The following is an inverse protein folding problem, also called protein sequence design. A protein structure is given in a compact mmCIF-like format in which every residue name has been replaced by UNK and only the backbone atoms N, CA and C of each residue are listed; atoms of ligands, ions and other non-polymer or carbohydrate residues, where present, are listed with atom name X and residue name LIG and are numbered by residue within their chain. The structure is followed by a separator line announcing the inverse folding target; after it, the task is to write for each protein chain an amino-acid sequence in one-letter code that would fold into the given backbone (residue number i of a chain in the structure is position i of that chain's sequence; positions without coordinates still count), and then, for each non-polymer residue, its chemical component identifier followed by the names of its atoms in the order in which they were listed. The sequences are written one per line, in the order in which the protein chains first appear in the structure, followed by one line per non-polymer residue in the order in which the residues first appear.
data_IF_618176606439
#
_entry.id   IF_618176606439
#
_cell.length_a   1.000
_cell.length_b   1.000
_cell.length_c   1.000
_cell.angle_alpha   90.00
_cell.angle_beta   90.00
_cell.angle_gamma   90.00
#
_symmetry.space_group_name_H-M   'P 1'
#
loop_
_entity.id
_entity.type
_entity.pdbx_description
1 polymer ?
#
# COMPACT_ATOMS: atom_id res chain seq x y z
N UNK A 1 61.45 -15.79 17.17
CA UNK A 1 60.65 -15.71 18.21
C UNK A 1 58.97 -15.84 17.30
N UNK A 2 58.45 -16.65 16.71
CA UNK A 2 57.20 -16.68 15.86
C UNK A 2 56.22 -15.90 16.11
N UNK A 3 55.54 -14.91 15.22
CA UNK A 3 54.80 -14.02 15.70
C UNK A 3 53.42 -14.51 16.02
N UNK A 4 53.15 -15.49 15.07
CA UNK A 4 51.74 -16.85 14.84
C UNK A 4 51.51 -17.16 16.21
N UNK A 5 52.03 -17.21 17.51
CA UNK A 5 51.71 -17.65 18.77
C UNK A 5 50.80 -16.51 19.81
N UNK A 6 51.42 -15.37 19.22
CA UNK A 6 50.84 -13.86 19.93
C UNK A 6 49.06 -14.09 19.85
N UNK A 7 49.16 -13.85 18.27
CA UNK A 7 47.48 -13.29 17.98
C UNK A 7 46.78 -14.74 18.73
N UNK A 8 47.13 -15.98 18.57
CA UNK A 8 46.13 -17.41 18.99
C UNK A 8 45.86 -16.85 20.33
N UNK A 9 46.93 -16.88 21.18
CA UNK A 9 46.58 -16.67 22.64
C UNK A 9 46.16 -15.69 23.39
N UNK A 10 46.08 -14.40 22.49
CA UNK A 10 45.59 -12.91 22.59
C UNK A 10 43.79 -13.15 22.04
N UNK A 11 43.60 -13.97 21.08
CA UNK A 11 42.13 -14.27 21.10
C UNK A 11 41.74 -15.10 21.77
N UNK A 12 42.42 -16.67 22.33
CA UNK A 12 42.70 -17.41 23.77
C UNK A 12 41.70 -16.90 24.95
N UNK A 13 42.25 -15.76 25.35
CA UNK A 13 42.55 -15.49 26.49
C UNK A 13 40.90 -14.28 26.17
N UNK A 14 40.46 -14.03 25.51
CA UNK A 14 39.29 -13.48 24.96
C UNK A 14 38.19 -13.96 24.59
N UNK A 15 38.33 -15.14 24.66
CA UNK A 15 37.43 -16.31 23.93
C UNK A 15 35.76 -15.67 24.22
N UNK A 16 35.92 -16.26 25.94
CA UNK A 16 34.50 -15.82 26.11
C UNK A 16 33.83 -14.43 25.66
N UNK A 17 34.71 -13.63 25.20
CA UNK A 17 33.47 -12.53 24.85
C UNK A 17 33.47 -12.46 23.60
N UNK A 18 34.14 -13.16 22.65
CA UNK A 18 34.49 -13.53 21.33
C UNK A 18 32.90 -14.36 20.84
N UNK A 19 33.57 -15.35 22.19
CA UNK A 19 31.53 -16.12 21.70
C UNK A 19 30.73 -15.70 22.17
N UNK A 20 30.06 -14.79 23.37
CA UNK A 20 29.43 -13.88 23.57
C UNK A 20 28.91 -12.63 21.92
N UNK A 21 29.61 -12.12 21.95
CA UNK A 21 29.58 -11.14 20.45
C UNK A 21 28.81 -11.99 19.48
N UNK A 22 29.39 -13.58 19.00
CA UNK A 22 29.12 -14.20 18.22
C UNK A 22 27.49 -15.03 18.19
N UNK A 23 27.59 -15.23 20.31
CA UNK A 23 25.93 -15.35 20.24
C UNK A 23 25.09 -14.59 20.32
N UNK A 24 25.18 -12.94 20.61
CA UNK A 24 24.35 -11.74 20.08
C UNK A 24 24.58 -11.33 18.96
N UNK A 25 25.19 -12.35 17.40
CA UNK A 25 24.88 -11.95 16.13
C UNK A 25 25.45 -11.33 15.46
N UNK A 26 26.79 -11.11 16.34
CA UNK A 26 27.62 -10.05 15.26
C UNK A 26 28.38 -10.96 14.72
N UNK A 27 28.40 -10.37 13.48
CA UNK A 27 29.22 -11.28 12.31
C UNK A 27 30.85 -11.18 12.35
N UNK A 28 31.57 -12.47 12.31
CA UNK A 28 33.23 -12.95 12.12
C UNK A 28 33.92 -11.76 11.50
N UNK A 29 33.06 -11.16 10.81
CA UNK A 29 34.07 -9.90 9.86
C UNK A 29 33.84 -8.87 10.86
N UNK A 30 33.21 -8.48 11.92
CA UNK A 30 33.30 -7.38 12.57
C UNK A 30 33.66 -7.58 13.75
N UNK A 31 33.62 -8.72 14.32
CA UNK A 31 34.84 -9.06 15.48
C UNK A 31 35.93 -9.14 15.05
N UNK A 32 36.17 -9.67 14.09
CA UNK A 32 37.54 -9.50 13.42
C UNK A 32 38.15 -8.19 13.19
N UNK A 33 37.15 -7.19 13.03
CA UNK A 33 37.10 -5.62 13.09
C UNK A 33 37.90 -4.90 14.86
N UNK A 34 37.13 -5.55 15.93
CA UNK A 34 37.22 -5.52 16.75
C UNK A 34 38.22 -5.67 17.80
N UNK A 35 38.89 -7.07 17.28
CA UNK A 35 39.68 -7.39 17.72
C UNK A 35 41.56 -7.36 16.92
N UNK A 36 40.77 -6.83 16.10
CA UNK A 36 42.18 -6.15 14.53
C UNK A 36 42.96 -7.16 14.07
N UNK A 37 42.28 -8.70 13.81
CA UNK A 37 42.71 -9.95 12.94
C UNK A 37 41.97 -9.78 11.86
N UNK A 38 42.01 -11.47 11.32
CA UNK A 38 41.55 -11.90 10.08
C UNK A 38 40.34 -12.48 10.72
N UNK A 39 39.04 -12.61 9.82
CA UNK A 39 38.22 -13.33 10.24
C UNK A 39 38.29 -14.56 10.08
N UNK A 40 39.33 -14.99 9.50
CA UNK A 40 39.43 -16.74 9.82
C UNK A 40 40.51 -17.30 10.99
N UNK A 41 41.13 -15.65 11.73
CA UNK A 41 41.42 -15.79 13.31
C UNK A 41 40.03 -16.20 14.02
N UNK A 42 39.60 -15.62 13.82
CA UNK A 42 38.45 -15.67 14.49
C UNK A 42 37.98 -17.13 14.71
N UNK A 43 37.30 -17.38 12.83
CA UNK A 43 36.44 -18.87 12.81
C UNK A 43 37.21 -19.60 13.74
N UNK A 44 38.96 -20.06 13.28
CA UNK A 44 39.60 -21.01 14.24
C UNK A 44 39.15 -20.98 15.55
N UNK A 45 39.41 -19.63 16.31
CA UNK A 45 39.18 -19.55 17.54
C UNK A 45 38.04 -20.08 18.24
N UNK A 46 36.61 -20.04 17.52
CA UNK A 46 35.42 -20.30 17.97
C UNK A 46 35.61 -21.67 17.58
N UNK A 47 35.80 -21.95 16.62
CA UNK A 47 35.98 -23.84 16.32
C UNK A 47 36.93 -24.66 17.10
N UNK A 48 38.01 -24.08 17.62
CA UNK A 48 39.04 -24.47 18.57
C UNK A 48 37.79 -24.39 19.59
N UNK A 49 37.06 -23.83 20.26
CA UNK A 49 36.70 -24.00 21.42
C UNK A 49 34.80 -24.24 21.36
N UNK A 50 34.41 -24.88 20.27
CA UNK A 50 33.37 -25.58 19.79
C UNK A 50 32.31 -25.09 19.51
N UNK A 51 32.59 -23.34 18.86
CA UNK A 51 31.65 -22.75 18.58
C UNK A 51 31.77 -22.82 16.69
N UNK A 52 30.74 -23.85 15.95
CA UNK A 52 30.86 -24.07 14.95
C UNK A 52 30.27 -22.56 13.91
N UNK A 53 31.09 -21.98 13.58
CA UNK A 53 30.86 -20.92 12.66
C UNK A 53 30.49 -20.89 11.63
N UNK A 54 30.65 -22.54 10.87
CA UNK A 54 29.95 -23.13 9.71
C UNK A 54 29.50 -24.02 9.74
N UNK A 55 27.83 -23.95 9.30
CA UNK A 55 26.96 -24.65 8.84
C UNK A 55 26.22 -25.16 9.92
N UNK A 56 25.78 -24.30 11.36
CA UNK A 56 24.40 -24.08 11.64
C UNK A 56 23.16 -24.41 11.26
N UNK A 57 22.68 -24.03 9.71
CA UNK A 57 21.90 -24.09 9.00
C UNK A 57 21.61 -25.27 8.19
N UNK A 58 23.08 -26.10 7.95
CA UNK A 58 23.24 -27.22 6.98
C UNK A 58 22.73 -28.33 7.52
N UNK A 59 23.04 -28.46 9.22
CA UNK A 59 23.00 -30.07 9.96
C UNK A 59 21.44 -30.37 10.49
N UNK A 60 20.52 -29.35 10.39
CA UNK A 60 19.19 -29.98 11.15
C UNK A 60 18.11 -29.64 9.67
N UNK A 61 17.35 -30.86 9.49
CA UNK A 61 16.01 -30.92 8.66
C UNK A 61 14.83 -29.63 9.03
N UNK A 62 15.23 -29.10 10.32
CA UNK A 62 13.81 -28.09 11.22
C UNK A 62 14.47 -27.13 10.58
N UNK A 63 15.54 -26.89 10.85
CA UNK A 63 16.23 -25.37 10.24
C UNK A 63 15.71 -25.09 8.79
N UNK A 64 16.03 -26.51 8.02
CA UNK A 64 15.85 -25.85 6.84
C UNK A 64 14.38 -25.49 6.50
N UNK A 65 13.25 -26.45 6.93
CA UNK A 65 12.07 -26.08 6.82
C UNK A 65 11.36 -24.69 7.09
N UNK A 66 12.18 -24.44 8.09
CA UNK A 66 11.90 -23.16 8.88
C UNK A 66 12.26 -21.89 7.71
N UNK A 67 13.19 -21.92 7.90
CA UNK A 67 14.19 -21.28 6.83
C UNK A 67 13.32 -20.77 5.30
N UNK A 68 12.87 -22.39 4.74
CA UNK A 68 11.94 -21.88 3.47
C UNK A 68 10.79 -21.61 3.82
N UNK A 69 10.12 -22.08 4.91
CA UNK A 69 8.62 -21.51 5.58
C UNK A 69 8.57 -19.85 5.57
N UNK A 70 10.04 -19.21 6.30
CA UNK A 70 10.24 -18.03 6.40
C UNK A 70 10.67 -17.22 5.32
N UNK A 71 11.12 -17.84 4.15
CA UNK A 71 11.01 -17.39 2.74
C UNK A 71 9.73 -17.47 2.25
N UNK A 72 9.05 -18.52 2.24
CA UNK A 72 8.10 -18.72 1.76
C UNK A 72 6.81 -17.33 2.31
N UNK A 73 6.91 -17.35 3.48
CA UNK A 73 5.80 -16.19 4.01
C UNK A 73 6.06 -14.42 3.63
N UNK A 74 7.57 -14.52 2.72
CA UNK A 74 7.13 -13.03 2.08
C UNK A 74 8.86 -12.50 2.78
N UNK A 75 9.46 -13.34 3.78
CA UNK A 75 10.77 -12.71 4.59
C UNK A 75 11.56 -12.31 3.27
N UNK A 76 12.20 -11.12 3.38
CA UNK A 76 13.79 -10.76 2.58
C UNK A 76 15.05 -11.67 2.91
N UNK A 77 15.61 -12.00 2.05
CA UNK A 77 17.16 -12.56 2.15
C UNK A 77 18.19 -12.13 3.22
N UNK A 78 17.57 -10.81 3.64
CA UNK A 78 18.34 -10.00 4.85
C UNK A 78 17.78 -10.19 6.18
N UNK A 79 16.38 -10.40 5.95
CA UNK A 79 15.17 -10.49 7.11
C UNK A 79 16.07 -11.65 7.61
N UNK A 80 16.16 -13.15 6.71
CA UNK A 80 16.22 -14.25 7.38
C UNK A 80 17.27 -14.43 7.78
N UNK A 81 18.28 -14.13 7.02
CA UNK A 81 20.01 -13.66 7.02
C UNK A 81 20.34 -13.10 9.00
N UNK A 82 19.33 -12.00 9.22
CA UNK A 82 19.09 -11.37 10.40
C UNK A 82 18.85 -12.19 11.64
N UNK A 83 17.81 -13.23 11.25
CA UNK A 83 17.43 -14.34 12.41
C UNK A 83 18.14 -15.04 12.47
N UNK A 84 18.44 -15.82 11.18
CA UNK A 84 19.50 -17.06 11.99
C UNK A 84 21.26 -16.69 11.63
N UNK A 85 21.49 -15.14 12.06
CA UNK A 85 22.47 -14.50 12.06
C UNK A 85 23.66 -15.35 11.10
N UNK A 86 23.29 -15.08 9.78
CA UNK A 86 23.94 -15.45 8.34
C UNK A 86 24.25 -14.38 7.75
N UNK A 87 25.09 -14.72 6.65
CA UNK A 87 25.19 -13.76 5.50
C UNK A 87 23.86 -13.91 4.39
N UNK A 88 23.39 -12.99 3.76
CA UNK A 88 22.33 -12.76 3.11
C UNK A 88 22.43 -13.83 1.41
N UNK A 89 23.73 -14.07 1.04
CA UNK A 89 24.15 -14.94 0.48
C UNK A 89 24.37 -16.32 0.96
N UNK A 90 24.33 -16.89 2.26
CA UNK A 90 24.51 -18.26 3.10
C UNK A 90 23.17 -18.19 2.83
N UNK A 91 21.75 -17.72 2.94
CA UNK A 91 20.60 -18.03 2.87
C UNK A 91 20.06 -18.28 1.30
N UNK A 92 20.53 -17.19 0.30
CA UNK A 92 20.71 -17.80 -1.11
C UNK A 92 21.47 -19.05 -1.46
N UNK A 93 22.47 -19.53 -1.07
CA UNK A 93 22.89 -20.66 -1.29
C UNK A 93 22.38 -22.13 -0.93
N UNK A 94 21.65 -21.54 0.42
CA UNK A 94 20.54 -23.02 1.00
C UNK A 94 19.64 -23.15 -0.14
N UNK A 95 18.64 -21.79 -0.73
CA UNK A 95 17.46 -22.13 -1.28
C UNK A 95 18.17 -22.44 -2.50
N UNK A 96 19.09 -22.34 -3.26
CA UNK A 96 19.45 -23.25 -4.05
C UNK A 96 19.81 -24.12 -3.88
N UNK A 97 20.46 -25.02 -3.22
CA UNK A 97 20.66 -26.12 -2.50
C UNK A 97 19.64 -26.99 -2.39
N UNK A 98 18.46 -26.48 -2.09
CA UNK A 98 17.27 -27.04 -2.17
C UNK A 98 16.10 -26.73 -2.94
N UNK A 99 16.46 -26.06 -4.26
CA UNK A 99 15.56 -26.20 -5.36
C UNK A 99 14.58 -24.68 -5.28
N UNK A 100 14.84 -24.55 -4.30
CA UNK A 100 13.69 -23.11 -4.19
C UNK A 100 14.17 -21.92 -5.09
N UNK A 101 12.72 -21.62 -5.99
CA UNK A 101 12.92 -20.87 -7.08
C UNK A 101 13.15 -18.82 -6.13
N UNK A 102 14.71 -18.86 -6.05
CA UNK A 102 14.90 -17.54 -5.33
C UNK A 102 13.65 -16.55 -6.43
N UNK A 103 12.65 -15.39 -5.68
CA UNK A 103 12.42 -14.13 -5.99
C UNK A 103 13.33 -13.03 -7.20
N UNK A 104 12.67 -12.72 -8.11
CA UNK A 104 13.87 -11.99 -8.90
C UNK A 104 14.02 -10.26 -7.77
N UNK A 105 15.20 -10.37 -7.97
CA UNK A 105 16.01 -9.42 -7.72
C UNK A 105 14.87 -7.92 -6.76
N UNK A 106 15.01 -7.59 -6.35
CA UNK A 106 14.06 -6.82 -5.54
C UNK A 106 12.70 -6.41 -5.95
N UNK A 107 12.09 -7.23 -6.04
CA UNK A 107 10.66 -7.49 -5.47
C UNK A 107 10.57 -8.63 -4.31
N UNK A 108 9.74 -7.32 -3.46
CA UNK A 108 9.05 -7.98 -1.86
C UNK A 108 7.64 -9.05 -2.80
N UNK A 109 8.02 -10.23 -2.46
CA UNK A 109 6.72 -10.60 -2.57
C UNK A 109 5.96 -10.37 -1.78
N UNK A 110 4.42 -9.91 -2.46
CA UNK A 110 3.51 -10.35 -1.30
C UNK A 110 1.68 -10.38 -2.06
N UNK A 111 1.11 -11.51 -1.42
CA UNK A 111 -0.23 -11.96 -1.84
C UNK A 111 -0.83 -10.83 -2.47
N UNK A 112 -1.42 -11.14 -3.83
CA UNK A 112 -2.24 -9.89 -4.33
C UNK A 112 -3.63 -11.26 -5.10
N UNK A 113 -4.75 -10.79 -5.07
CA UNK A 113 -5.79 -11.56 -6.01
C UNK A 113 -5.78 -10.22 -7.60
N UNK A 114 -4.68 -10.27 -8.35
CA UNK A 114 -4.32 -9.80 -9.98
C UNK A 114 -5.49 -9.80 -10.29
N UNK A 115 -6.66 -11.10 -10.11
CA UNK A 115 -7.96 -11.04 -11.06
C UNK A 115 -9.27 -10.20 -10.32
N UNK A 116 -8.66 -9.32 -8.92
CA UNK A 116 -9.77 -8.39 -8.64
C UNK A 116 -10.80 -7.58 -9.38
N UNK A 117 -10.34 -6.92 -10.69
CA UNK A 117 -10.47 -5.92 -11.27
C UNK A 117 -10.91 -6.82 -12.30
N UNK A 118 -11.24 -7.97 -12.76
CA UNK A 118 -11.47 -8.82 -14.15
C UNK A 118 -13.10 -8.21 -14.51
N UNK A 119 -14.22 -8.49 -13.36
CA UNK A 119 -15.44 -8.16 -13.16
C UNK A 119 -15.74 -6.66 -12.41
N UNK A 120 -15.95 -5.72 -12.19
CA UNK A 120 -16.53 -4.93 -11.56
C UNK A 120 -18.36 -5.11 -11.11
N UNK A 121 -18.34 -5.73 -10.43
CA UNK A 121 -19.65 -6.38 -9.99
C UNK A 121 -20.19 -6.28 -7.66
N UNK A 122 -19.17 -5.54 -7.32
CA UNK A 122 -19.40 -5.14 -5.93
C UNK A 122 -19.29 -3.84 -5.77
N UNK A 123 -20.20 -3.42 -4.53
CA UNK A 123 -20.04 -1.81 -4.25
C UNK A 123 -18.53 -1.49 -3.89
N UNK A 124 -17.74 -2.11 -3.65
CA UNK A 124 -16.16 -2.17 -3.47
C UNK A 124 -15.59 -1.65 -4.19
N UNK A 125 -15.71 -2.64 -5.44
CA UNK A 125 -15.17 -2.65 -6.65
C UNK A 125 -15.36 -1.35 -7.27
N UNK A 126 -16.17 -1.04 -7.39
CA UNK A 126 -17.07 0.25 -7.76
C UNK A 126 -16.63 1.57 -7.43
N UNK A 127 -16.49 1.70 -5.93
CA UNK A 127 -15.97 2.98 -4.66
C UNK A 127 -14.52 2.45 -5.31
N UNK A 128 -13.55 1.68 -5.15
CA UNK A 128 -12.48 1.69 -5.45
C UNK A 128 -11.96 2.26 -6.67
N UNK A 129 -12.38 2.09 -7.52
CA UNK A 129 -12.87 2.58 -9.33
C UNK A 129 -12.93 4.14 -9.08
N UNK A 130 -13.81 4.52 -8.27
CA UNK A 130 -14.06 6.10 -8.28
C UNK A 130 -12.79 6.08 -7.48
N UNK A 131 -12.28 6.30 -6.53
CA UNK A 131 -11.31 6.75 -5.88
C UNK A 131 -10.08 6.51 -6.68
N UNK A 132 -9.40 5.16 -7.40
CA UNK A 132 -8.66 5.22 -8.03
C UNK A 132 -8.61 6.74 -9.35
N UNK A 133 -10.23 7.08 -9.72
CA UNK A 133 -10.50 7.94 -10.85
C UNK A 133 -9.74 9.06 -10.29
N UNK A 134 -9.77 9.52 -8.95
CA UNK A 134 -9.48 10.70 -8.00
C UNK A 134 -8.13 10.77 -7.90
N UNK A 135 -7.97 9.86 -7.04
CA UNK A 135 -6.61 9.90 -6.04
C UNK A 135 -5.43 9.06 -6.87
N UNK A 136 -5.63 8.12 -7.23
CA UNK A 136 -5.06 6.79 -8.25
C UNK A 136 -4.24 7.58 -9.03
N UNK A 137 -3.34 6.62 -9.44
CA UNK A 137 -1.80 6.55 -10.80
C UNK A 137 -1.85 5.29 -10.60
N UNK A 138 -1.78 5.14 -12.27
CA UNK A 138 -1.37 3.80 -12.81
C UNK A 138 -0.30 4.16 -13.90
N UNK A 139 0.94 4.22 -13.36
CA UNK A 139 2.50 4.05 -14.15
C UNK A 139 2.73 2.90 -14.67
N UNK A 140 3.10 2.48 -15.47
CA UNK A 140 4.00 1.35 -16.39
C UNK A 140 3.03 0.11 -15.45
N UNK A 141 3.45 -0.54 -14.80
CA UNK A 141 3.17 -1.84 -14.03
C UNK A 141 2.55 -1.55 -12.66
N UNK A 142 2.21 -0.22 -12.22
CA UNK A 142 2.27 0.30 -10.70
C UNK A 142 1.02 0.67 -10.26
N UNK A 143 0.29 0.70 -9.61
CA UNK A 143 -1.11 1.16 -9.14
C UNK A 143 -0.43 2.08 -7.65
N UNK A 144 -1.04 2.74 -7.41
CA UNK A 144 0.04 3.61 -6.59
C UNK A 144 -1.70 4.69 -6.06
N UNK A 145 -2.06 4.21 -4.65
CA UNK A 145 -3.16 5.32 -4.28
C UNK A 145 -2.27 5.85 -2.77
N UNK A 146 -2.88 6.99 -2.81
CA UNK A 146 -1.92 7.88 -1.59
C UNK A 146 -3.00 8.60 -0.93
N UNK A 147 -3.39 8.41 0.71
CA UNK A 147 -4.17 9.02 0.94
C UNK A 147 -3.36 10.02 2.20
N UNK A 148 -3.69 11.10 3.04
CA UNK A 148 -3.28 11.32 4.49
C UNK A 148 -3.26 10.65 5.84
N UNK A 149 -3.25 10.97 6.80
CA UNK A 149 -2.63 10.18 7.40
C UNK A 149 -4.59 9.18 8.44
N UNK A 150 -5.09 10.14 8.51
CA UNK A 150 -6.63 10.22 9.03
C UNK A 150 -7.20 9.26 8.32
N UNK A 151 -6.70 9.00 6.91
CA UNK A 151 -7.80 8.27 6.16
C UNK A 151 -6.94 6.96 5.21
N UNK A 152 -5.93 6.66 6.54
CA UNK A 152 -5.17 5.36 6.64
C UNK A 152 -5.76 4.08 6.49
N UNK A 153 -7.20 3.62 6.87
CA UNK A 153 -7.72 2.97 7.26
C UNK A 153 -7.94 2.43 5.97
N UNK A 154 -8.98 3.18 4.94
CA UNK A 154 -9.32 2.87 3.46
C UNK A 154 -8.07 2.02 2.96
N UNK A 155 -7.36 2.76 2.90
CA UNK A 155 -5.61 2.08 2.22
C UNK A 155 -5.75 0.66 2.92
N UNK A 156 -6.16 0.30 4.07
CA UNK A 156 -5.85 -1.22 4.73
C UNK A 156 -6.70 -1.18 4.50
N UNK A 157 -8.36 -1.19 4.30
CA UNK A 157 -9.46 -2.10 3.59
C UNK A 157 -9.28 -2.25 2.40
N UNK A 158 -8.69 -1.45 1.53
CA UNK A 158 -8.70 -1.80 0.01
C UNK A 158 -7.26 -2.85 0.21
N UNK A 159 -6.67 -3.05 0.79
CA UNK A 159 -5.54 -3.94 0.57
C UNK A 159 -5.68 -4.94 1.09
N UNK A 160 -6.47 -5.41 2.12
CA UNK A 160 -7.48 -6.68 2.27
C UNK A 160 -7.93 -7.24 1.54
N UNK A 161 -9.45 -6.04 0.68
CA UNK A 161 -9.88 -6.36 -0.07
C UNK A 161 -9.10 -7.12 -1.79
N UNK A 162 -8.12 -6.55 -2.02
CA UNK A 162 -7.22 -6.72 -2.97
C UNK A 162 -6.56 -8.51 -2.98
N UNK A 163 -6.93 -9.07 -1.76
CA UNK A 163 -6.19 -10.30 -0.77
C UNK A 163 -4.62 -9.86 -0.66
N UNK A 164 -3.82 -8.72 -0.57
CA UNK A 164 -2.66 -8.05 -0.62
C UNK A 164 -2.49 -8.04 0.84
N UNK A 165 -1.15 -8.15 1.41
CA UNK A 165 -0.57 -8.24 2.85
C UNK A 165 1.12 -6.90 2.09
N UNK A 166 0.99 -6.17 1.13
CA UNK A 166 1.15 -5.30 0.95
C UNK A 166 1.65 -4.32 1.90
N UNK A 167 2.35 -4.02 2.69
CA UNK A 167 2.86 -2.60 3.51
C UNK A 167 2.69 -1.43 2.98
N UNK A 168 2.14 -0.82 3.79
CA UNK A 168 1.42 0.74 3.23
C UNK A 168 3.15 1.72 3.56
N UNK A 169 3.50 2.26 3.16
CA UNK A 169 5.00 3.41 2.87
C UNK A 169 4.16 4.61 3.45
N UNK A 170 5.05 4.75 5.03
CA UNK A 170 4.03 6.21 5.37
C UNK A 170 5.53 7.30 4.67
N UNK A 171 4.53 8.41 4.11
CA UNK A 171 5.91 9.82 3.49
C UNK A 171 5.52 10.67 4.84
N UNK A 172 6.38 11.23 5.84
CA UNK A 172 6.69 12.58 5.99
C UNK A 172 6.97 13.59 5.77
N UNK A 173 6.42 14.66 4.68
CA UNK A 173 6.92 15.32 4.59
C UNK A 173 7.40 16.95 5.40
N UNK A 174 8.70 17.48 5.45
CA UNK A 174 8.86 18.84 5.99
C UNK A 174 7.53 19.74 6.51
N UNK A 175 7.06 19.97 5.13
CA UNK A 175 5.40 20.53 5.35
C UNK A 175 4.78 19.77 4.76
N UNK A 176 3.55 20.10 5.50
CA UNK A 176 2.20 19.36 5.44
C UNK A 176 1.61 18.10 6.16
N UNK A 177 0.79 17.21 5.44
CA UNK A 177 0.53 16.44 6.01
C UNK A 177 1.39 14.99 5.96
N UNK A 178 1.23 13.99 6.34
CA UNK A 178 1.60 12.95 6.86
C UNK A 178 0.72 12.31 5.72
N UNK A 179 0.98 11.28 4.72
CA UNK A 179 0.48 10.49 3.69
C UNK A 179 1.24 9.14 3.82
N UNK A 180 0.13 8.09 3.32
CA UNK A 180 0.12 6.74 3.67
C UNK A 180 -0.03 6.65 1.91
N UNK A 181 0.88 5.21 1.70
CA UNK A 181 0.84 5.15 -0.10
C UNK A 181 0.73 3.57 0.12
N UNK A 182 -0.36 2.84 -0.36
CA UNK A 182 -0.60 1.40 -1.18
C UNK A 182 -0.15 1.61 -2.60
N UNK A 183 1.26 0.89 -2.42
CA UNK A 183 1.72 0.81 -4.32
C UNK A 183 1.40 -0.89 -4.41
N UNK A 184 0.81 -1.14 -5.58
CA UNK A 184 0.87 -2.58 -6.21
C UNK A 184 1.51 -2.50 -7.27
N UNK A 185 2.39 -3.35 -7.13
CA UNK A 185 3.48 -3.65 -9.08
C UNK A 185 2.46 -4.77 -9.25
N UNK A 186 2.06 -4.99 -10.41
CA UNK A 186 1.59 -6.18 -11.22
C UNK A 186 0.68 -5.71 -12.50
N UNK A 187 1.54 -6.57 -13.55
CA UNK A 187 1.19 -5.99 -14.99
C UNK A 187 -0.07 -6.58 -15.09
N UNK A 188 -0.65 -7.64 -14.95
CA UNK A 188 -2.17 -7.80 -15.35
C UNK A 188 -3.08 -6.73 -14.70
N UNK A 189 -3.14 -6.38 -13.95
CA UNK A 189 -3.79 -5.40 -12.91
C UNK A 189 -3.61 -3.73 -13.37
N UNK A 190 -2.68 -3.68 -13.37
CA UNK A 190 -2.54 -2.37 -14.34
C UNK A 190 -3.12 -2.06 -15.64
N UNK A 191 -3.12 -3.32 -16.55
CA UNK A 191 -3.31 -3.46 -17.96
C UNK A 191 -4.82 -3.48 -17.38
N UNK A 192 -5.80 -4.16 -16.48
CA UNK A 192 -6.89 -3.93 -16.52
C UNK A 192 -7.66 -2.35 -15.74
N UNK A 193 -6.70 -2.21 -15.07
CA UNK A 193 -6.93 -0.76 -14.33
C UNK A 193 -7.34 0.24 -15.89
N UNK A 194 -6.16 0.28 -16.77
CA UNK A 194 -6.14 0.99 -17.89
C UNK A 194 -7.12 1.06 -19.07
N UNK A 195 -7.44 -0.18 -19.47
CA UNK A 195 -8.83 -0.56 -20.17
C UNK A 195 -10.09 -0.26 -19.49
N UNK A 196 -10.31 0.08 -17.95
CA UNK A 196 -11.20 0.52 -17.11
C UNK A 196 -11.35 2.22 -17.05
N UNK A 197 -10.24 2.84 -17.97
CA UNK A 197 -9.71 4.36 -18.15
C UNK A 197 -8.90 4.85 -17.10
N UNK A 198 -8.13 4.05 -16.29
CA UNK A 198 -7.74 4.60 -15.05
C UNK A 198 -6.18 4.65 -15.75
N UNK A 199 -5.70 5.84 -16.05
CA UNK A 199 -4.90 6.21 -16.72
C UNK A 199 -3.62 6.62 -16.02
N UNK A 200 -2.53 7.20 -16.52
CA UNK A 200 -1.28 8.03 -16.58
C UNK A 200 -2.09 9.63 -16.73
N UNK A 201 -1.47 10.35 -15.59
CA UNK A 201 -2.14 11.92 -16.41
C UNK A 201 -3.24 12.02 -16.46
N UNK A 202 -4.23 11.22 -15.70
CA UNK A 202 -5.78 10.94 -16.33
C UNK A 202 -6.94 12.53 -15.70
N UNK A 203 -6.36 13.14 -15.12
CA UNK A 203 -7.05 14.36 -14.58
C UNK A 203 -7.40 15.10 -15.53
N UNK A 204 -6.96 15.13 -17.09
CA UNK A 204 -7.42 16.07 -18.42
C UNK A 204 -8.38 15.09 -19.28
N UNK A 205 -8.36 13.45 -19.15
CA UNK A 205 -8.43 12.94 -19.91
C UNK A 205 -9.76 12.15 -19.65
N UNK A 206 -9.79 11.65 -18.07
CA UNK A 206 -10.67 11.04 -17.72
C UNK A 206 -12.29 10.52 -17.73
N UNK A 207 -12.49 9.55 -18.46
CA UNK A 207 -13.83 9.38 -19.19
C UNK A 207 -14.72 8.64 -18.38
N UNK A 208 -16.32 8.65 -18.27
CA UNK A 208 -17.01 7.77 -17.48
C UNK A 208 -16.68 6.31 -17.94
N UNK A 209 -15.97 5.14 -16.83
CA UNK A 209 -16.29 4.04 -17.19
C UNK A 209 -17.39 3.34 -17.27
N UNK A 210 -17.40 2.38 -18.59
CA UNK A 210 -18.36 2.02 -19.11
C UNK A 210 -18.84 0.26 -18.22
N UNK A 211 -17.72 0.26 -17.48
CA UNK A 211 -18.33 -1.07 -16.44
C UNK A 211 -18.94 -0.53 -15.54
N UNK A 212 -19.18 0.58 -15.63
CA UNK A 212 -19.88 1.13 -13.92
C UNK A 212 -21.68 1.27 -14.67
N UNK A 213 -22.23 0.28 -14.10
CA UNK A 213 -23.54 0.50 -14.29
C UNK A 213 -24.78 1.12 -13.29
N UNK A 214 -25.82 1.01 -13.02
CA UNK A 214 -26.97 2.08 -12.57
C UNK A 214 -26.90 1.75 -11.08
N UNK A 215 -26.63 0.33 -11.03
CA UNK A 215 -27.00 -0.69 -9.52
C UNK A 215 -25.07 -0.13 -9.33
N UNK A 216 -24.43 0.08 -9.57
CA UNK A 216 -23.15 0.51 -8.77
C UNK A 216 -22.78 1.94 -9.09
N UNK A 217 -23.24 2.81 -9.84
CA UNK A 217 -23.10 4.39 -9.93
C UNK A 217 -23.04 5.09 -8.49
N UNK A 218 -23.78 4.87 -7.30
CA UNK A 218 -23.82 5.21 -6.40
C UNK A 218 -22.19 5.14 -5.53
N UNK A 219 -21.73 3.52 -5.56
CA UNK A 219 -20.58 3.21 -4.76
C UNK A 219 -19.32 4.09 -5.74
N UNK A 220 -19.71 4.04 -6.84
CA UNK A 220 -18.64 4.78 -8.14
C UNK A 220 -18.57 6.47 -7.43
N UNK A 221 -19.84 6.96 -7.57
CA UNK A 221 -19.93 7.99 -7.37
C UNK A 221 -18.86 8.57 -5.73
N UNK A 222 -19.42 7.49 -4.73
CA UNK A 222 -18.90 7.97 -3.48
C UNK A 222 -17.45 7.59 -3.41
N UNK A 223 -16.52 6.71 -4.47
CA UNK A 223 -15.38 6.49 -4.33
C UNK A 223 -14.56 7.89 -4.85
N UNK A 224 -15.35 8.50 -5.66
CA UNK A 224 -14.76 9.82 -6.54
C UNK A 224 -15.15 10.94 -5.76
N UNK A 225 -16.04 10.85 -4.77
CA UNK A 225 -16.31 12.36 -3.72
C UNK A 225 -15.49 12.04 -3.00
N UNK A 226 -14.89 10.69 -2.44
CA UNK A 226 -13.83 10.93 -1.55
C UNK A 226 -12.94 10.81 -1.79
N UNK A 227 -12.35 11.04 -2.75
CA UNK A 227 -11.13 11.92 -3.93
C UNK A 227 -11.06 13.40 -3.80
N UNK A 228 -11.64 13.80 -4.84
CA UNK A 228 -11.49 14.59 -5.42
C UNK A 228 -12.53 15.82 -4.90
N UNK A 229 -13.49 15.16 -4.24
CA UNK A 229 -14.43 15.67 -4.16
C UNK A 229 -14.93 16.45 -3.45
N UNK A 230 -15.53 17.48 -2.90
CA UNK A 230 -16.12 18.42 -1.31
C UNK A 230 -17.39 18.08 -1.00
N UNK A 231 -17.50 18.17 0.00
CA UNK A 231 -18.59 18.48 1.09
C UNK A 231 -18.62 19.71 1.66
N UNK A 232 -19.38 20.56 1.76
CA UNK A 232 -19.36 21.65 2.62
C UNK A 232 -19.69 21.30 4.31
N UNK A 233 -18.58 21.51 5.02
CA UNK A 233 -19.28 21.89 6.66
C UNK A 233 -20.01 22.21 7.02
N UNK A 234 -20.51 23.67 6.54
CA UNK A 234 -21.17 24.87 7.57
C UNK A 234 -22.14 25.18 6.58
N UNK A 235 -21.92 24.92 4.95
CA UNK A 235 -23.48 24.87 4.33
C UNK A 235 -23.83 23.42 3.49
N UNK A 236 -25.30 23.59 2.81
CA UNK A 236 -25.18 22.48 2.17
C UNK A 236 -24.62 22.49 0.53
N UNK A 237 -23.46 22.30 0.23
CA UNK A 237 -22.92 22.26 -0.91
C UNK A 237 -22.19 20.68 -1.48
N UNK A 238 -22.61 19.91 -2.57
CA UNK A 238 -21.51 19.07 -2.56
C UNK A 238 -21.10 19.31 -3.88
N UNK A 239 -19.34 19.29 -4.04
CA UNK A 239 -18.75 19.17 -6.03
C UNK A 239 -18.03 18.27 -5.96
N UNK A 240 -17.78 17.99 -7.28
CA UNK A 240 -17.27 16.94 -7.62
C UNK A 240 -15.98 17.93 -9.00
N UNK A 241 -14.59 17.71 -8.93
CA UNK A 241 -14.10 18.46 -9.94
C UNK A 241 -13.33 16.91 -10.88
N UNK A 242 -13.42 17.64 -11.93
CA UNK A 242 -13.25 16.29 -12.75
C UNK A 242 -13.04 17.09 -14.49
N UNK A 243 -12.70 16.15 -15.29
CA UNK A 243 -12.95 16.54 -16.84
C UNK A 243 -14.62 17.09 -17.30
N UNK A 244 -15.06 17.71 -18.41
CA UNK A 244 -15.96 17.62 -19.08
C UNK A 244 -16.48 16.45 -19.42
N UNK A 245 -16.16 15.67 -19.87
CA UNK A 245 -16.99 14.28 -20.15
C UNK A 245 -17.10 13.37 -18.68
N UNK A 246 -16.17 13.72 -18.20
CA UNK A 246 -16.85 12.50 -17.04
C UNK A 246 -17.97 13.52 -16.02
N UNK A 247 -18.30 14.59 -16.20
CA UNK A 247 -19.07 15.40 -15.64
C UNK A 247 -20.52 15.28 -16.20
N UNK A 248 -20.46 14.97 -17.33
CA UNK A 248 -21.39 15.68 -18.05
C UNK A 248 -22.00 14.15 -18.23
N UNK A 249 -21.43 13.03 -18.39
CA UNK A 249 -21.89 11.64 -18.50
C UNK A 249 -22.61 11.06 -16.84
N UNK A 250 -22.07 12.11 -15.62
CA UNK A 250 -22.56 11.41 -14.39
C UNK A 250 -23.78 12.24 -14.42
N UNK A 251 -23.85 13.78 -14.75
CA UNK A 251 -25.42 14.50 -15.06
C UNK A 251 -26.60 13.79 -15.53
N UNK A 252 -25.91 13.39 -16.91
CA UNK A 252 -26.84 12.30 -17.59
C UNK A 252 -27.43 11.80 -16.66
N UNK A 253 -26.69 10.40 -16.36
CA UNK A 253 -26.99 9.43 -15.57
C UNK A 253 -27.94 9.83 -14.15
N UNK A 254 -27.69 11.22 -13.71
CA UNK A 254 -28.13 11.53 -12.14
C UNK A 254 -29.73 11.89 -12.49
N UNK A 255 -29.76 12.59 -13.77
CA UNK A 255 -30.98 12.99 -14.09
C UNK A 255 -32.39 12.13 -15.03
N UNK A 256 -31.32 10.67 -14.70
CA UNK A 256 -32.62 9.45 -15.57
C UNK A 256 -33.29 9.28 -13.62
N UNK A 257 -32.59 9.57 -12.33
CA UNK A 257 -33.10 9.39 -11.45
C UNK A 257 -33.73 10.61 -10.50
N UNK A 258 -33.35 11.99 -10.67
CA UNK A 258 -33.32 12.56 -10.18
C UNK A 258 -33.52 13.88 -10.53
N UNK A 259 -34.37 15.24 -10.28
CA UNK A 259 -34.40 16.07 -10.69
C UNK A 259 -33.49 17.16 -10.25
N UNK A 260 -32.37 17.15 -10.56
CA UNK A 260 -31.08 18.03 -9.55
C UNK A 260 -30.87 19.03 -10.58
N UNK A 261 -30.77 20.29 -9.51
CA UNK A 261 -30.06 21.35 -10.09
C UNK A 261 -29.23 21.79 -10.29
N UNK A 262 -28.16 20.63 -11.23
CA UNK A 262 -26.59 20.99 -11.73
C UNK A 262 -25.85 22.16 -11.82
N UNK A 263 -24.97 22.92 -10.96
CA UNK A 263 -24.34 23.84 -11.19
C UNK A 263 -22.51 23.77 -11.61
N UNK A 264 -22.62 23.88 -13.70
CA UNK A 264 -21.18 23.82 -13.82
C UNK A 264 -20.43 25.04 -14.05
N UNK A 265 -19.05 24.65 -13.63
CA UNK A 265 -18.25 25.83 -13.55
C UNK A 265 -16.86 25.27 -14.28
N UNK A 266 -16.50 26.28 -15.41
CA UNK A 266 -15.43 25.87 -15.43
C UNK A 266 -14.38 26.20 -15.17
N UNK A 267 -13.11 25.65 -14.63
CA UNK A 267 -12.08 26.27 -14.01
C UNK A 267 -10.80 26.16 -14.61
N UNK A 268 -9.93 27.36 -14.80
CA UNK A 268 -8.36 27.52 -15.48
C UNK A 268 -7.32 26.76 -14.75
N UNK A 269 -6.44 26.11 -14.88
CA UNK A 269 -5.84 25.78 -14.15
C UNK A 269 -4.57 25.72 -14.59
N UNK A 270 -2.98 25.60 -14.08
CA UNK A 270 -1.97 25.71 -14.44
C UNK A 270 -1.93 25.01 -15.92
N UNK A 271 -2.69 23.60 -15.69
CA UNK A 271 -2.28 22.50 -16.69
C UNK A 271 -3.14 21.83 -17.30
N UNK A 272 -4.64 23.51 -17.06
CA UNK A 272 -5.39 23.23 -18.63
C UNK A 272 -6.93 23.60 -17.80
N UNK A 273 -7.77 23.04 -18.36
CA UNK A 273 -9.39 23.21 -18.31
C UNK A 273 -9.98 21.97 -17.53
N UNK A 274 -10.72 22.27 -16.16
CA UNK A 274 -10.81 21.34 -14.97
C UNK A 274 -12.42 21.89 -15.17
N UNK A 275 -13.50 21.20 -14.98
CA UNK A 275 -14.63 21.86 -14.40
C UNK A 275 -15.32 21.17 -13.37
N UNK A 276 -16.36 22.15 -12.87
CA UNK A 276 -16.52 21.38 -10.93
C UNK A 276 -18.12 20.91 -11.56
N UNK A 277 -18.99 20.45 -10.99
CA UNK A 277 -20.47 20.17 -11.04
C UNK A 277 -20.73 20.24 -9.39
N UNK A 278 -21.88 21.12 -9.33
CA UNK A 278 -21.52 20.99 -7.83
C UNK A 278 -23.69 20.99 -7.24
N UNK A 279 -24.16 20.81 -6.44
CA UNK A 279 -25.30 21.18 -5.71
C UNK A 279 -25.45 21.91 -4.88
N UNK A 280 -26.37 22.89 -4.56
CA UNK A 280 -26.19 23.65 -3.43
C UNK A 280 -27.43 24.14 -2.51
N UNK A 281 -29.03 23.14 -3.52
CA UNK A 281 -29.90 23.32 -2.76
C UNK A 281 -29.87 21.98 -1.55
N UNK A 282 -30.71 22.38 -0.26
CA UNK A 282 -30.43 21.60 0.80
C UNK A 282 -31.12 20.08 0.64
N UNK A 283 -32.01 20.58 0.06
CA UNK A 283 -32.85 18.83 -0.02
C UNK A 283 -32.03 17.92 -1.14
N UNK A 284 -31.79 18.58 -2.23
CA UNK A 284 -31.01 18.18 -3.38
C UNK A 284 -29.37 17.44 -2.98
N UNK A 285 -28.56 18.15 -1.90
CA UNK A 285 -27.63 17.62 -1.20
C UNK A 285 -27.73 16.82 -0.37
N UNK A 286 -28.92 16.67 0.28
CA UNK A 286 -29.41 15.53 1.50
C UNK A 286 -29.70 14.06 0.74
N UNK A 287 -30.72 14.41 -0.66
CA UNK A 287 -31.01 13.06 -1.24
C UNK A 287 -30.13 12.48 -1.91
N UNK A 288 -29.02 13.42 -2.57
CA UNK A 288 -27.70 13.24 -3.52
C UNK A 288 -26.41 12.33 -2.47
N UNK A 289 -26.61 12.52 -1.06
CA UNK A 289 -25.53 12.18 -0.17
C UNK A 289 -26.50 10.89 0.19
N UNK A 290 -27.66 10.84 0.63
CA UNK A 290 -28.50 9.69 1.03
C UNK A 290 -27.97 8.37 -0.32
N UNK A 291 -28.22 8.75 -1.72
CA UNK A 291 -28.13 8.16 -2.59
C UNK A 291 -26.68 7.42 -2.59
N UNK A 292 -26.02 7.87 -2.77
CA UNK A 292 -24.30 7.25 -2.31
C UNK A 292 -23.84 6.84 -1.24
N UNK A 293 -24.37 7.31 -0.15
CA UNK A 293 -24.04 6.60 1.16
C UNK A 293 -25.24 5.47 2.04
N UNK A 294 -26.35 4.80 0.99
CA UNK A 294 -27.16 4.32 1.06
C UNK A 294 -26.42 3.18 1.51
N UNK A 295 -26.10 1.97 2.25
CA UNK A 295 -25.74 0.70 2.21
C UNK A 295 -24.34 0.76 2.03
N UNK A 296 -23.22 1.64 2.51
CA UNK A 296 -22.07 2.30 1.93
C UNK A 296 -21.22 1.01 3.45
N UNK A 297 -20.66 0.53 2.56
CA UNK A 297 -19.52 -0.36 3.57
C UNK A 297 -18.12 0.04 3.16
N UNK A 298 -17.92 0.63 2.44
CA UNK A 298 -16.28 1.45 2.27
C UNK A 298 -16.49 3.25 2.05
N UNK A 299 -15.84 3.69 2.65
CA UNK A 299 -15.99 5.11 2.54
C UNK A 299 -15.17 6.29 3.88
N UNK A 300 -14.81 6.99 3.38
CA UNK A 300 -14.00 8.27 4.34
C UNK A 300 -14.74 8.57 5.22
N UNK A 301 -14.35 8.08 6.37
CA UNK A 301 -15.21 8.83 7.68
C UNK A 301 -15.31 10.00 8.19
N UNK A 302 -14.52 10.95 7.76
CA UNK A 302 -14.63 12.44 8.07
C UNK A 302 -15.53 13.13 6.77
N UNK A 303 -15.91 12.67 5.31
CA UNK A 303 -16.96 12.71 4.64
C UNK A 303 -18.55 12.58 5.29
N UNK A 304 -18.38 11.23 5.45
CA UNK A 304 -19.62 10.62 6.08
C UNK A 304 -20.25 11.32 7.34
N UNK A 305 -19.21 11.63 8.06
CA UNK A 305 -19.29 12.64 9.33
C UNK A 305 -20.14 13.82 8.98
N UNK A 306 -19.87 14.74 7.72
CA UNK A 306 -20.27 15.61 7.28
C UNK A 306 -21.77 15.69 6.72
N UNK A 307 -21.70 14.31 5.76
CA UNK A 307 -23.26 13.75 5.60
C UNK A 307 -24.32 13.46 6.86
N UNK A 308 -24.20 12.34 7.66
CA UNK A 308 -24.57 12.52 8.80
C UNK A 308 -25.01 14.11 9.52
N UNK A 309 -24.24 14.94 9.74
CA UNK A 309 -24.85 16.54 10.37
C UNK A 309 -25.57 17.00 8.88
N UNK A 310 -25.39 16.77 7.90
CA UNK A 310 -26.83 16.76 7.08
C UNK A 310 -28.04 16.54 7.12
N UNK A 311 -28.19 15.44 7.35
CA UNK A 311 -29.45 14.79 8.15
C UNK A 311 -29.47 15.35 9.35
N UNK A 312 -29.21 15.30 10.08
CA UNK A 312 -29.28 15.34 11.63
C UNK A 312 -30.36 16.95 11.30
N UNK A 313 -29.06 18.48 10.54
CA UNK A 313 -30.12 19.44 10.94
C UNK A 313 -31.16 19.41 9.60
N UNK A 314 -31.26 18.35 8.93
CA UNK A 314 -32.27 18.47 8.34
C UNK A 314 -34.06 18.05 9.80
N UNK A 315 -33.81 17.22 10.39
CA UNK A 315 -34.64 16.44 10.91
C UNK A 315 -35.27 17.62 12.12
N UNK A 316 -33.99 18.46 12.64
CA UNK A 316 -34.03 19.41 13.60
C UNK A 316 -34.53 20.51 13.05
N UNK A 317 -35.15 20.65 11.84
CA UNK A 317 -35.78 21.84 11.28
C UNK A 317 -37.21 21.39 10.58
N UNK A 318 -37.49 20.40 10.34
CA UNK A 318 -38.99 19.47 9.77
C UNK A 318 -39.53 19.38 11.59
N UNK A 319 -39.20 19.26 13.05
CA UNK A 319 -39.58 19.42 14.23
C UNK A 319 -39.70 20.59 14.77
N UNK A 320 -39.59 21.69 14.41
CA UNK A 320 -39.49 23.00 14.76
C UNK A 320 -40.96 23.71 13.60
#
# INVERSE_FOLDING_TARGET
MKKGNTIANYLQDNINDIIQYRTNGILVSEIAKIYKTSPSSITRALENNGVFTRNLLKKTPENKEKLINEYVSGKTLDEIAKIYHVSPSTVSSLLDEYNIKKRPSGKTLYTLNEHYFDLIDTQEKAYIIGLLAADGCVCRNTITLALQESDKHILEEINCLLGSNRKLRLLKPEIGKNMFYLTITNKYMAFKLKELGIIENKSLKLSFPECIDNILLPHFLRGLLDGDGHIGKTRYDVCYTGTKMLLFEIIERLNKIFDFHFYIREEHCHNGITYSMELYRQQECIDFLNYIYQDATIFLKRKYDIYLKYVDRSLLKVAN
#
